data_IF_881274008763
#
_entry.id   IF_881274008763
#
_cell.length_a   1.000
_cell.length_b   1.000
_cell.length_c   1.000
_cell.angle_alpha   90.00
_cell.angle_beta   90.00
_cell.angle_gamma   90.00
#
_symmetry.space_group_name_H-M   'P 1'
#
loop_
_entity.id
_entity.type
_entity.pdbx_description
1 polymer ?
#
# COMPACT_ATOMS: atom_id res chain seq x y z
N UNK A 1 -47.01 -21.77 45.93
CA UNK A 1 -46.23 -20.77 46.04
C UNK A 1 -46.99 -19.71 44.40
N UNK A 2 -47.99 -20.17 44.41
CA UNK A 2 -48.99 -19.59 42.75
C UNK A 2 -50.05 -18.92 43.96
N UNK A 3 -49.92 -18.02 44.38
CA UNK A 3 -51.41 -17.27 45.17
C UNK A 3 -51.16 -16.08 45.77
N UNK A 4 -50.16 -15.33 45.44
CA UNK A 4 -49.92 -14.17 46.16
C UNK A 4 -49.31 -13.05 45.44
N UNK A 5 -49.59 -13.03 44.01
CA UNK A 5 -49.60 -12.01 43.15
C UNK A 5 -50.52 -11.37 42.80
N UNK A 6 -52.17 -12.21 42.99
CA UNK A 6 -53.18 -11.45 42.59
C UNK A 6 -54.03 -9.99 42.93
N UNK A 7 -53.34 -9.73 44.26
CA UNK A 7 -53.69 -8.50 45.21
C UNK A 7 -53.22 -7.35 44.57
N UNK A 8 -52.26 -7.32 44.30
CA UNK A 8 -51.13 -5.64 44.32
C UNK A 8 -51.91 -5.08 43.33
N UNK A 9 -52.79 -5.32 41.89
CA UNK A 9 -53.50 -4.37 40.97
C UNK A 9 -54.59 -4.56 41.13
N UNK A 10 -55.23 -4.30 42.19
CA UNK A 10 -56.48 -3.38 42.49
C UNK A 10 -56.36 -2.22 44.22
N UNK A 11 -55.73 -1.52 43.41
CA UNK A 11 -56.11 -0.25 44.19
C UNK A 11 -55.26 1.05 44.01
N UNK A 12 -55.74 2.14 42.89
CA UNK A 12 -55.44 3.54 42.86
C UNK A 12 -56.05 3.89 41.77
N UNK A 13 -57.18 3.64 40.79
CA UNK A 13 -57.61 5.16 40.26
C UNK A 13 -57.95 5.79 41.32
N UNK A 14 -58.27 7.26 40.94
CA UNK A 14 -58.77 8.22 41.48
C UNK A 14 -57.93 9.88 42.02
N UNK A 15 -57.49 10.34 40.99
CA UNK A 15 -57.90 11.57 41.48
C UNK A 15 -57.63 12.34 39.89
N UNK A 16 -58.01 13.27 39.38
CA UNK A 16 -58.05 14.73 38.89
C UNK A 16 -57.23 15.15 38.09
N UNK A 17 -57.49 15.12 36.62
CA UNK A 17 -57.43 16.04 35.52
C UNK A 17 -57.79 16.99 35.88
N UNK A 18 -57.23 18.27 35.90
CA UNK A 18 -57.68 19.48 35.30
C UNK A 18 -57.23 20.47 33.95
N UNK A 19 -57.72 21.61 33.57
CA UNK A 19 -57.94 21.29 32.14
C UNK A 19 -56.39 22.80 31.42
N UNK A 20 -56.96 22.72 30.41
CA UNK A 20 -56.66 24.32 29.75
C UNK A 20 -55.78 23.98 28.43
N UNK A 21 -55.91 24.34 27.05
CA UNK A 21 -56.81 24.95 26.02
C UNK A 21 -56.35 24.80 25.32
N UNK A 22 -57.57 24.38 23.81
CA UNK A 22 -57.36 24.48 22.44
C UNK A 22 -58.22 25.69 22.05
N UNK A 23 -57.86 26.73 20.68
CA UNK A 23 -58.82 27.12 19.93
C UNK A 23 -58.32 26.79 18.58
N UNK A 24 -59.61 26.20 18.05
CA UNK A 24 -59.88 26.04 17.06
C UNK A 24 -59.88 27.20 15.92
N UNK A 25 -59.03 26.86 14.38
CA UNK A 25 -59.67 27.26 13.16
C UNK A 25 -59.79 28.85 12.62
N UNK A 26 -59.81 29.69 11.70
CA UNK A 26 -59.87 29.93 10.23
C UNK A 26 -59.28 30.52 9.67
N UNK A 27 -58.90 30.44 8.49
CA UNK A 27 -58.97 31.12 7.19
C UNK A 27 -58.36 32.32 6.74
N UNK A 28 -57.04 32.31 6.16
CA UNK A 28 -57.28 32.92 4.82
C UNK A 28 -56.42 32.21 3.88
N UNK A 29 -56.95 32.41 2.43
CA UNK A 29 -56.09 31.84 1.12
C UNK A 29 -55.23 32.52 0.93
N UNK A 30 -54.15 31.90 0.08
CA UNK A 30 -53.74 31.97 -1.28
C UNK A 30 -51.90 31.78 -1.34
N UNK A 31 -52.17 30.55 -2.74
CA UNK A 31 -51.15 30.75 -3.85
C UNK A 31 -49.73 29.69 -3.76
N UNK A 32 -50.09 28.75 -4.01
CA UNK A 32 -49.06 27.77 -4.99
C UNK A 32 -47.76 28.09 -4.90
N UNK A 33 -46.71 28.01 -4.51
CA UNK A 33 -44.97 27.34 -5.10
C UNK A 33 -45.01 26.13 -5.32
N UNK A 34 -45.00 25.49 -6.46
CA UNK A 34 -44.36 24.28 -6.70
C UNK A 34 -42.59 24.44 -6.51
N UNK A 35 -42.17 23.66 -5.05
CA UNK A 35 -40.73 22.84 -5.18
C UNK A 35 -40.86 21.44 -4.99
N UNK A 36 -40.53 20.89 -6.36
CA UNK A 36 -40.01 19.07 -6.25
C UNK A 36 -39.81 18.50 -4.90
N UNK A 37 -40.57 17.57 -4.75
CA UNK A 37 -40.41 16.78 -3.64
C UNK A 37 -39.81 15.63 -4.92
N UNK A 38 -38.39 15.66 -4.91
CA UNK A 38 -38.01 14.35 -5.08
C UNK A 38 -37.83 13.35 -4.10
N UNK A 39 -38.92 12.88 -3.62
CA UNK A 39 -39.23 11.66 -2.29
C UNK A 39 -37.68 10.44 -3.26
N UNK A 40 -36.77 10.22 -2.85
CA UNK A 40 -35.53 9.78 -2.69
C UNK A 40 -36.63 8.72 -1.55
N UNK A 41 -36.92 7.32 -2.88
CA UNK A 41 -36.98 6.11 -1.99
C UNK A 41 -35.83 5.65 -1.35
N UNK A 42 -35.65 5.81 -0.03
CA UNK A 42 -34.50 5.06 0.67
C UNK A 42 -34.71 3.68 0.55
N UNK A 43 -34.23 3.01 -0.15
CA UNK A 43 -34.15 1.27 0.30
C UNK A 43 -33.09 1.19 1.34
N UNK A 44 -34.12 0.50 2.10
CA UNK A 44 -33.62 -0.34 3.52
C UNK A 44 -32.73 -1.20 3.33
N UNK A 45 -31.33 -0.81 3.12
CA UNK A 45 -30.11 -1.50 3.44
C UNK A 45 -30.18 -2.31 4.23
N UNK A 46 -30.62 -3.90 3.50
CA UNK A 46 -30.89 -5.09 4.99
C UNK A 46 -29.51 -5.42 5.57
N UNK A 47 -29.02 -5.43 6.21
CA UNK A 47 -27.43 -5.63 7.60
C UNK A 47 -27.37 -6.86 7.66
N UNK A 48 -26.28 -7.70 7.04
CA UNK A 48 -25.59 -8.48 6.85
C UNK A 48 -25.18 -8.65 8.58
N UNK A 49 -25.60 -9.90 9.25
CA UNK A 49 -25.75 -9.76 10.75
C UNK A 49 -24.18 -10.24 10.94
N UNK A 50 -23.58 -11.18 10.37
CA UNK A 50 -22.18 -11.47 10.24
C UNK A 50 -21.01 -11.35 9.36
N UNK A 51 -20.25 -11.10 9.34
CA UNK A 51 -19.08 -10.66 10.58
C UNK A 51 -19.65 -9.34 11.18
N UNK A 52 -19.88 -9.20 12.37
CA UNK A 52 -19.59 -7.92 13.39
C UNK A 52 -18.37 -7.37 13.08
N UNK A 53 -18.20 -6.59 12.96
CA UNK A 53 -17.00 -5.15 12.50
C UNK A 53 -16.66 -4.32 13.54
N UNK A 54 -15.59 -4.33 13.57
CA UNK A 54 -15.48 -3.03 15.10
C UNK A 54 -14.28 -2.25 14.37
N UNK A 55 -14.81 -0.88 13.67
CA UNK A 55 -13.68 0.23 12.81
C UNK A 55 -13.27 0.97 13.89
N UNK A 56 -11.85 1.11 14.14
CA UNK A 56 -11.02 1.64 15.11
C UNK A 56 -10.38 3.02 14.34
N UNK A 57 -10.64 4.38 14.95
CA UNK A 57 -9.79 5.59 14.13
C UNK A 57 -9.98 5.87 12.51
N UNK A 58 -10.86 5.05 11.89
CA UNK A 58 -11.21 4.67 10.44
C UNK A 58 -12.22 6.10 10.91
N UNK A 59 -11.82 6.78 9.47
CA UNK A 59 -12.52 7.90 9.11
C UNK A 59 -13.98 7.86 9.29
N UNK A 60 -14.81 8.51 9.51
CA UNK A 60 -16.44 8.55 9.37
C UNK A 60 -17.06 8.69 8.39
N UNK A 61 -16.78 9.02 6.70
CA UNK A 61 -16.75 9.10 5.46
C UNK A 61 -16.94 7.50 5.15
N UNK A 62 -15.12 6.91 5.42
CA UNK A 62 -15.30 5.51 4.73
C UNK A 62 -15.85 4.49 5.92
N UNK A 63 -15.95 4.78 6.80
CA UNK A 63 -17.32 3.31 7.60
C UNK A 63 -18.43 3.99 7.17
N UNK A 64 -19.16 5.41 7.13
CA UNK A 64 -20.48 5.24 6.29
C UNK A 64 -20.71 4.28 5.09
N UNK A 65 -19.38 4.77 4.42
CA UNK A 65 -20.04 4.05 2.88
C UNK A 65 -19.80 2.54 2.94
N UNK A 66 -19.20 1.75 3.84
CA UNK A 66 -19.02 0.20 4.51
C UNK A 66 -20.47 0.34 4.86
N UNK A 67 -21.32 0.65 5.37
CA UNK A 67 -22.49 0.60 6.20
C UNK A 67 -23.24 0.44 4.98
N UNK A 68 -23.00 1.57 4.38
CA UNK A 68 -24.25 1.72 2.93
C UNK A 68 -24.29 0.22 2.32
N UNK A 69 -23.19 -0.46 2.13
CA UNK A 69 -23.06 -1.75 1.43
C UNK A 69 -23.39 -3.18 2.70
N UNK A 70 -24.08 -2.55 3.65
CA UNK A 70 -24.64 -3.34 4.65
C UNK A 70 -23.41 -4.28 5.70
N UNK A 71 -23.04 -4.05 5.86
CA UNK A 71 -21.60 -4.36 7.02
C UNK A 71 -22.00 -3.82 8.17
N UNK A 72 -22.22 -4.82 8.99
CA UNK A 72 -22.55 -5.01 10.46
C UNK A 72 -21.58 -4.15 11.35
N UNK A 73 -21.27 -2.51 11.39
CA UNK A 73 -19.89 -2.07 11.80
C UNK A 73 -20.37 -1.13 13.11
N UNK A 74 -19.59 -1.49 14.31
CA UNK A 74 -19.33 -0.40 15.42
C UNK A 74 -18.38 0.41 15.32
N UNK A 75 -18.32 1.64 15.76
CA UNK A 75 -16.82 2.62 15.78
C UNK A 75 -16.89 2.40 16.88
N UNK A 76 -15.03 2.78 17.10
CA UNK A 76 -14.39 3.10 18.32
C UNK A 76 -13.12 3.71 18.13
N UNK A 77 -12.20 4.24 18.92
CA UNK A 77 -11.30 5.10 18.63
C UNK A 77 -9.87 4.98 19.88
N UNK A 78 -8.80 4.88 19.55
CA UNK A 78 -7.65 4.52 20.22
C UNK A 78 -7.78 6.23 21.39
N UNK A 79 -8.48 7.11 20.95
CA UNK A 79 -8.15 8.46 21.23
C UNK A 79 -7.68 9.96 20.20
N UNK A 80 -7.81 10.76 20.63
CA UNK A 80 -7.07 12.15 19.65
C UNK A 80 -6.37 12.96 20.42
N UNK A 81 -5.63 12.99 19.50
CA UNK A 81 -4.31 13.63 20.06
C UNK A 81 -5.04 15.58 20.66
N UNK A 82 -4.37 15.98 21.92
CA UNK A 82 -5.48 16.70 22.39
C UNK A 82 -4.28 18.18 22.27
N UNK A 83 -4.23 19.20 21.80
CA UNK A 83 -3.25 20.56 21.82
C UNK A 83 -3.69 20.81 24.06
N UNK A 84 -2.74 20.45 24.79
CA UNK A 84 -2.73 21.14 26.26
C UNK A 84 -1.87 22.57 25.89
N UNK A 85 -2.67 23.24 27.36
CA UNK A 85 -2.59 24.43 27.45
C UNK A 85 -1.16 25.01 28.20
N UNK A 86 -0.41 23.91 28.23
CA UNK A 86 1.45 23.99 28.81
C UNK A 86 2.00 25.17 28.20
N UNK A 87 2.19 26.14 28.71
CA UNK A 87 2.75 26.85 28.39
C UNK A 87 4.48 27.77 28.72
N UNK A 88 4.45 27.14 29.80
CA UNK A 88 5.11 28.10 30.67
C UNK A 88 5.80 26.52 31.80
N UNK A 89 6.98 27.01 32.54
CA UNK A 89 7.57 26.08 33.65
C UNK A 89 6.27 26.14 35.00
N UNK A 90 5.95 25.22 34.93
CA UNK A 90 5.10 24.47 36.03
C UNK A 90 3.43 24.60 35.55
N UNK A 91 3.19 25.09 34.39
CA UNK A 91 2.22 24.23 34.10
C UNK A 91 1.99 23.10 33.52
N UNK A 92 0.67 22.40 34.23
CA UNK A 92 0.03 21.19 33.67
C UNK A 92 -1.11 21.21 34.02
N UNK A 93 -1.56 20.17 33.04
CA UNK A 93 -3.23 19.86 32.83
C UNK A 93 -3.43 17.98 33.34
N UNK A 94 -4.41 18.20 33.62
CA UNK A 94 -5.40 16.40 34.08
C UNK A 94 -5.88 17.02 32.64
N UNK A 95 -5.25 15.36 31.87
CA UNK A 95 -5.69 14.76 30.77
C UNK A 95 -6.40 13.46 30.58
N UNK A 96 -6.91 12.62 29.97
CA UNK A 96 -7.94 11.49 30.05
C UNK A 96 -7.76 10.97 28.43
N UNK A 97 -7.67 9.34 28.39
CA UNK A 97 -7.14 8.76 27.08
C UNK A 97 -8.49 9.29 26.08
N UNK A 98 -9.80 9.69 26.36
CA UNK A 98 -10.84 9.73 25.65
C UNK A 98 -11.14 8.49 24.62
N UNK A 99 -10.49 7.58 24.81
CA UNK A 99 -10.28 6.13 24.11
C UNK A 99 -11.81 5.65 24.51
N UNK A 100 -12.46 4.93 23.15
CA UNK A 100 -13.50 3.83 23.18
C UNK A 100 -13.29 3.50 22.33
N UNK A 101 -13.17 1.81 23.30
CA UNK A 101 -13.35 0.51 22.64
C UNK A 101 -14.42 -0.65 23.15
N UNK A 102 -15.27 -0.66 22.51
CA UNK A 102 -16.24 -1.94 22.51
C UNK A 102 -16.40 -2.38 23.52
N UNK A 103 -17.17 -2.30 24.44
CA UNK A 103 -16.89 -3.11 25.81
C UNK A 103 -17.16 -4.46 25.64
N UNK A 104 -18.33 -5.32 24.65
CA UNK A 104 -18.32 -6.77 24.22
C UNK A 104 -17.36 -6.83 23.03
N UNK A 105 -16.11 -6.38 22.64
CA UNK A 105 -15.44 -6.25 21.54
C UNK A 105 -15.32 -8.01 21.18
N UNK A 106 -15.23 -8.58 22.38
CA UNK A 106 -15.59 -10.79 22.33
C UNK A 106 -16.56 -11.32 21.28
N UNK A 107 -17.86 -10.07 21.22
CA UNK A 107 -18.57 -10.52 20.30
C UNK A 107 -18.24 -10.54 18.56
N UNK A 108 -17.21 -9.33 18.46
CA UNK A 108 -16.72 -8.57 16.92
C UNK A 108 -15.76 -10.02 16.38
N UNK A 109 -15.85 -10.30 15.03
CA UNK A 109 -15.58 -11.36 14.36
C UNK A 109 -14.00 -10.73 13.62
N UNK A 110 -14.17 -9.12 13.41
CA UNK A 110 -13.20 -8.44 12.67
C UNK A 110 -12.69 -6.96 13.91
N UNK A 111 -11.64 -6.99 13.66
CA UNK A 111 -11.05 -5.80 14.45
C UNK A 111 -10.65 -4.86 13.27
N UNK A 112 -11.22 -3.66 12.60
CA UNK A 112 -10.21 -2.57 11.93
C UNK A 112 -9.68 -1.85 12.26
N UNK A 113 -8.23 -1.30 12.62
CA UNK A 113 -7.45 -0.25 13.07
C UNK A 113 -6.82 0.63 12.29
N UNK A 114 -7.15 2.09 12.26
CA UNK A 114 -6.02 2.98 11.39
C UNK A 114 -5.54 3.67 12.59
N UNK A 115 -3.55 3.34 12.24
CA UNK A 115 -2.97 3.85 13.32
C UNK A 115 -2.50 5.13 12.86
N UNK A 116 -2.73 5.72 11.96
CA UNK A 116 -1.87 6.85 10.98
C UNK A 116 -3.54 8.27 11.06
N UNK A 117 -4.20 8.03 11.85
CA UNK A 117 -5.35 9.05 12.21
C UNK A 117 -4.38 10.57 13.08
N UNK A 118 -4.46 11.59 12.60
CA UNK A 118 -3.63 12.23 13.17
C UNK A 118 -4.01 13.35 13.21
N UNK A 119 -5.56 13.36 13.41
CA UNK A 119 -6.52 14.46 14.32
C UNK A 119 -6.00 15.02 15.12
N UNK A 120 -6.04 16.37 15.57
CA UNK A 120 -5.76 17.06 17.00
C UNK A 120 -6.84 17.72 17.18
N UNK A 121 -7.44 17.51 18.39
CA UNK A 121 -8.19 18.39 18.81
C UNK A 121 -7.55 19.74 20.25
N UNK A 122 -8.52 20.63 20.23
CA UNK A 122 -7.90 21.71 21.50
C UNK A 122 -8.33 21.18 22.81
N UNK A 123 -7.69 21.49 23.55
CA UNK A 123 -8.10 20.59 24.95
C UNK A 123 -9.65 21.46 25.78
N UNK A 124 -10.45 20.23 26.15
CA UNK A 124 -11.59 20.98 26.56
C UNK A 124 -11.52 20.67 28.02
N UNK A 125 -11.29 20.95 29.12
CA UNK A 125 -10.86 21.05 30.61
C UNK A 125 -11.95 19.88 31.03
N UNK A 126 -13.93 20.01 30.79
CA UNK A 126 -14.81 19.40 30.93
C UNK A 126 -15.06 18.21 30.14
N UNK A 127 -14.22 17.70 29.42
CA UNK A 127 -13.57 16.52 28.51
C UNK A 127 -12.41 15.73 29.28
N UNK A 128 -12.14 16.28 29.91
CA UNK A 128 -10.81 15.70 30.44
C UNK A 128 -10.96 15.35 32.19
N UNK A 129 -11.94 15.38 32.87
CA UNK A 129 -12.48 15.15 33.79
C UNK A 129 -13.29 14.26 34.48
N UNK A 130 -13.22 13.61 35.33
CA UNK A 130 -13.79 12.35 36.18
C UNK A 130 -15.09 12.58 36.83
N UNK A 131 -15.98 13.43 36.40
CA UNK A 131 -17.42 13.59 37.66
C UNK A 131 -17.53 12.53 38.46
N UNK A 132 -16.90 11.85 38.36
CA UNK A 132 -17.78 10.16 39.38
C UNK A 132 -16.61 9.18 39.79
N UNK A 133 -16.29 9.39 40.79
CA UNK A 133 -15.22 8.34 41.65
C UNK A 133 -15.80 7.50 42.47
N UNK A 134 -15.63 6.44 42.77
CA UNK A 134 -15.51 5.43 43.95
C UNK A 134 -14.64 5.64 44.95
N UNK A 135 -14.34 5.78 46.53
CA UNK A 135 -13.22 6.02 47.38
C UNK A 135 -12.97 7.41 47.35
N UNK A 136 -11.54 7.63 48.43
CA UNK A 136 -11.03 8.68 49.02
C UNK A 136 -9.78 9.29 48.17
N UNK A 137 -9.46 8.23 46.75
CA UNK A 137 -8.65 9.13 45.81
C UNK A 137 -8.90 8.47 44.25
N UNK A 138 -8.68 9.33 43.51
CA UNK A 138 -8.67 8.98 42.04
C UNK A 138 -7.16 8.96 41.22
N UNK A 139 -7.31 8.47 40.14
CA UNK A 139 -5.94 8.61 39.66
C UNK A 139 -6.37 9.00 37.64
N UNK A 140 -5.29 10.40 38.14
CA UNK A 140 -5.88 10.54 36.49
C UNK A 140 -4.42 10.85 35.54
N UNK A 141 -4.35 11.07 34.52
CA UNK A 141 -2.90 11.10 33.60
C UNK A 141 -2.95 12.65 33.64
N UNK A 142 -1.47 13.05 33.53
CA UNK A 142 -0.94 14.00 33.82
C UNK A 142 0.05 14.71 32.95
N UNK A 143 -0.11 15.52 32.12
CA UNK A 143 0.45 16.00 31.12
C UNK A 143 1.12 17.57 31.83
N UNK A 144 2.45 17.81 31.51
CA UNK A 144 2.99 19.10 32.26
C UNK A 144 4.18 19.02 31.12
N UNK A 145 4.52 20.53 31.02
CA UNK A 145 5.06 21.37 30.51
C UNK A 145 6.70 20.08 30.33
N UNK A 146 7.13 20.29 29.31
CA UNK A 146 6.72 20.85 27.84
C UNK A 146 5.88 20.01 27.45
N UNK A 147 5.44 19.41 27.45
CA UNK A 147 4.28 18.74 26.47
C UNK A 147 3.08 19.71 26.18
N UNK A 148 3.12 19.95 25.14
CA UNK A 148 2.16 20.86 24.20
C UNK A 148 1.06 20.21 23.48
N UNK A 149 1.14 18.66 23.40
CA UNK A 149 0.44 17.71 22.60
C UNK A 149 0.25 16.62 23.40
N UNK A 150 -0.65 16.36 24.22
CA UNK A 150 -0.88 14.88 25.04
C UNK A 150 -1.37 13.96 23.47
N UNK A 151 -0.60 12.77 23.48
CA UNK A 151 -1.10 11.47 22.80
C UNK A 151 -1.80 10.16 23.92
N UNK A 152 -3.06 10.58 23.21
CA UNK A 152 -3.45 8.90 23.94
C UNK A 152 -3.61 7.75 23.57
N UNK A 153 -2.64 7.56 22.07
CA UNK A 153 -3.00 6.89 21.31
C UNK A 153 -2.35 5.07 21.66
N UNK A 154 -0.88 5.00 22.42
CA UNK A 154 -0.07 4.29 22.39
C UNK A 154 -0.57 3.81 24.33
N UNK A 155 -1.16 4.28 25.06
CA UNK A 155 -2.15 4.01 26.27
C UNK A 155 -3.11 2.91 26.00
N UNK A 156 -4.31 3.87 24.93
CA UNK A 156 -5.43 3.49 24.33
C UNK A 156 -4.70 1.92 23.68
N UNK A 157 -3.95 1.74 22.88
CA UNK A 157 -3.46 0.59 22.00
C UNK A 157 -3.01 -0.32 23.27
N UNK A 158 -2.35 -0.23 24.25
CA UNK A 158 -2.21 -1.24 25.19
C UNK A 158 -3.29 -1.25 26.17
N UNK A 159 -4.53 -0.54 26.14
CA UNK A 159 -5.76 -1.32 26.74
C UNK A 159 -6.44 -2.36 25.73
N UNK A 160 -6.17 -1.78 24.32
CA UNK A 160 -6.69 -2.77 23.52
C UNK A 160 -6.13 -3.82 23.45
N UNK A 161 -5.13 -4.38 23.97
CA UNK A 161 -4.40 -5.70 24.27
C UNK A 161 -5.47 -6.39 25.22
N UNK A 162 -5.55 -5.47 26.28
CA UNK A 162 -6.69 -6.48 27.16
C UNK A 162 -8.19 -7.01 26.66
N UNK A 163 -8.60 -6.20 25.74
CA UNK A 163 -9.60 -6.34 24.72
C UNK A 163 -9.35 -7.32 23.84
N UNK A 164 -8.38 -7.29 23.21
CA UNK A 164 -7.92 -8.21 22.06
C UNK A 164 -7.82 -10.01 22.97
N UNK A 165 -7.41 -10.04 24.08
CA UNK A 165 -7.32 -10.99 25.16
C UNK A 165 -8.30 -11.55 25.58
N UNK A 166 -9.51 -10.90 25.82
CA UNK A 166 -10.73 -11.60 26.11
C UNK A 166 -11.38 -12.31 25.00
N UNK A 167 -10.70 -11.94 23.57
CA UNK A 167 -11.46 -12.88 22.27
C UNK A 167 -11.21 -14.57 22.77
N UNK A 168 -9.84 -15.25 24.04
CA UNK A 168 -10.07 -16.25 23.91
C UNK A 168 -9.83 -16.94 23.06
N UNK A 169 -10.28 -18.13 22.62
CA UNK A 169 -9.93 -18.75 21.66
C UNK A 169 -10.84 -18.83 20.18
N UNK A 170 -11.64 -17.65 20.51
CA UNK A 170 -12.23 -17.17 19.08
C UNK A 170 -11.75 -16.73 17.66
N UNK A 171 -11.64 -17.12 16.83
CA UNK A 171 -11.32 -16.70 15.37
C UNK A 171 -11.66 -15.37 14.92
N UNK A 172 -10.34 -14.75 15.21
CA UNK A 172 -10.63 -13.37 15.07
C UNK A 172 -9.87 -12.88 14.06
N UNK A 173 -10.11 -11.65 12.86
CA UNK A 173 -9.16 -10.87 12.18
C UNK A 173 -8.68 -9.49 12.60
N UNK A 174 -7.76 -9.05 12.38
CA UNK A 174 -7.18 -7.65 12.76
C UNK A 174 -6.44 -7.31 11.49
N UNK A 175 -7.19 -6.12 11.22
CA UNK A 175 -6.71 -5.41 10.15
C UNK A 175 -6.47 -4.26 10.67
N UNK A 176 -4.89 -3.95 10.54
CA UNK A 176 -3.71 -2.52 10.78
C UNK A 176 -3.73 -1.91 9.58
N UNK A 177 -4.05 -0.59 9.50
CA UNK A 177 -3.18 -0.02 8.49
C UNK A 177 -2.05 0.68 9.39
N UNK A 178 -0.78 0.65 9.04
CA UNK A 178 0.19 0.57 10.14
C UNK A 178 0.89 2.57 9.49
N UNK A 179 1.27 2.82 11.07
CA UNK A 179 1.94 3.96 11.14
C UNK A 179 3.23 3.99 11.77
N UNK A 180 4.56 4.73 11.37
CA UNK A 180 5.49 5.21 12.07
C UNK A 180 5.59 4.45 13.73
N UNK A 181 6.98 3.74 14.02
CA UNK A 181 6.63 3.05 15.53
C UNK A 181 7.53 4.45 16.53
N UNK A 182 6.26 4.67 17.29
CA UNK A 182 6.60 5.45 18.46
C UNK A 182 6.31 5.24 19.86
N UNK A 183 6.96 5.66 20.65
CA UNK A 183 6.37 5.29 22.05
C UNK A 183 6.14 7.01 22.90
N UNK A 184 5.04 6.88 23.33
CA UNK A 184 5.00 7.65 24.15
C UNK A 184 4.86 7.60 25.69
N UNK A 185 5.50 8.31 26.88
CA UNK A 185 6.36 7.82 28.35
C UNK A 185 4.77 9.03 29.06
N UNK A 186 4.40 8.66 30.29
CA UNK A 186 3.01 9.08 30.73
C UNK A 186 2.99 8.98 32.00
N UNK A 187 2.65 10.00 32.50
CA UNK A 187 3.04 10.24 34.19
C UNK A 187 0.96 10.06 34.66
N UNK A 188 0.90 9.57 35.68
CA UNK A 188 -0.33 9.60 36.44
C UNK A 188 -0.23 10.72 37.90
N UNK A 189 -1.25 11.11 38.11
CA UNK A 189 -1.65 11.94 39.16
C UNK A 189 -2.46 11.31 40.15
N UNK A 190 -2.46 11.25 41.66
CA UNK A 190 -3.36 10.76 42.68
C UNK A 190 -4.15 11.65 43.18
N UNK A 191 -5.24 12.10 43.00
CA UNK A 191 -5.98 13.20 43.30
C UNK A 191 -6.81 12.55 44.79
N UNK A 192 -5.86 13.12 45.77
CA UNK A 192 -6.71 12.96 47.54
C UNK A 192 -7.50 14.07 48.06
N UNK A 193 -7.87 13.85 48.94
CA UNK A 193 -9.23 14.77 49.80
C UNK A 193 -8.07 15.81 50.34
N UNK A 194 -6.75 15.64 50.60
CA UNK A 194 -5.80 17.04 51.23
C UNK A 194 -4.92 17.35 49.77
N UNK A 195 -3.96 16.57 48.88
CA UNK A 195 -2.81 16.75 48.07
C UNK A 195 -3.06 15.50 46.79
N UNK A 196 -2.67 16.38 45.89
CA UNK A 196 -2.38 15.77 44.71
C UNK A 196 -0.96 15.00 44.70
N UNK A 197 -0.53 13.72 44.22
CA UNK A 197 0.84 13.37 44.38
C UNK A 197 0.71 12.67 43.24
N UNK A 198 2.51 12.38 42.45
CA UNK A 198 2.88 12.24 41.13
C UNK A 198 3.17 10.23 41.41
N UNK A 199 2.82 9.38 41.02
CA UNK A 199 2.66 8.09 41.28
C UNK A 199 3.35 7.58 40.68
N UNK A 200 3.00 6.93 39.07
CA UNK A 200 3.41 6.40 38.41
C UNK A 200 4.08 6.50 37.05
N UNK A 201 5.02 6.29 36.58
CA UNK A 201 5.92 6.58 34.79
C UNK A 201 5.72 5.06 34.33
N UNK A 202 5.20 5.39 33.26
CA UNK A 202 5.11 4.31 32.24
C UNK A 202 4.82 4.76 30.73
N UNK A 203 5.49 3.63 30.04
CA UNK A 203 5.98 4.14 28.61
C UNK A 203 5.24 3.07 27.52
N UNK A 204 4.40 3.21 26.85
CA UNK A 204 3.79 2.15 25.53
C UNK A 204 4.04 2.98 24.34
N UNK A 205 3.73 1.63 23.39
CA UNK A 205 3.94 2.22 21.90
C UNK A 205 3.22 1.82 21.05
N UNK A 206 2.73 2.64 20.02
CA UNK A 206 1.43 2.36 19.32
C UNK A 206 0.75 1.73 18.71
N UNK A 207 2.16 -0.06 18.90
CA UNK A 207 2.15 -1.57 18.64
C UNK A 207 1.31 -1.94 20.00
N UNK A 208 1.18 -1.05 21.03
CA UNK A 208 1.05 -2.00 22.32
C UNK A 208 0.04 -3.16 22.77
N UNK A 209 -1.21 -3.03 21.27
CA UNK A 209 -1.99 -3.89 21.33
C UNK A 209 -1.85 -5.46 21.22
N UNK A 210 -0.61 -5.37 20.74
CA UNK A 210 0.20 -6.82 20.48
C UNK A 210 1.23 -6.89 21.46
N UNK A 211 1.86 -8.16 21.68
CA UNK A 211 2.73 -8.67 22.69
C UNK A 211 4.16 -8.36 22.03
N UNK A 212 4.04 -8.69 20.69
CA UNK A 212 5.48 -8.46 19.69
C UNK A 212 4.96 -8.17 18.16
N UNK A 213 5.58 -7.45 17.75
CA UNK A 213 5.32 -7.31 16.41
C UNK A 213 6.52 -6.79 15.80
N UNK A 214 7.25 -7.45 14.47
CA UNK A 214 8.38 -7.66 13.95
C UNK A 214 8.61 -6.40 13.62
N UNK A 215 8.90 -4.95 13.68
CA UNK A 215 8.69 -3.91 13.27
C UNK A 215 10.87 -3.52 12.94
N UNK A 216 10.98 -3.23 12.33
CA UNK A 216 11.63 -2.51 11.83
C UNK A 216 11.91 -1.07 12.01
N UNK A 217 13.22 -0.58 11.61
CA UNK A 217 13.27 0.89 11.38
C UNK A 217 12.25 1.85 10.59
N UNK A 218 11.63 3.14 10.97
CA UNK A 218 10.46 3.58 10.15
C UNK A 218 11.10 4.33 8.87
N UNK A 219 9.98 3.65 7.69
CA UNK A 219 11.02 4.32 6.44
C UNK A 219 9.90 4.72 5.45
N UNK A 220 9.67 6.08 5.06
CA UNK A 220 8.61 6.45 4.08
C UNK A 220 8.75 6.27 3.00
N UNK A 221 7.07 6.12 2.23
CA UNK A 221 7.58 5.69 0.64
C UNK A 221 6.22 5.20 0.15
N UNK A 222 6.11 5.03 -1.31
CA UNK A 222 4.79 5.05 -2.16
C UNK A 222 4.95 3.90 -2.88
N UNK A 223 6.55 3.68 -3.65
CA UNK A 223 7.04 2.56 -4.60
C UNK A 223 7.00 1.38 -3.53
N UNK A 224 5.94 0.45 -4.19
CA UNK A 224 5.59 -0.74 -2.91
C UNK A 224 5.39 -1.59 -4.52
N UNK A 225 5.61 -3.44 -4.15
CA UNK A 225 5.90 -4.42 -4.72
C UNK A 225 5.04 -5.75 -4.13
N UNK A 226 4.24 -6.30 -4.58
CA UNK A 226 3.09 -7.42 -4.31
C UNK A 226 4.04 -8.33 -3.99
N UNK A 227 4.64 -9.35 -3.05
CA UNK A 227 5.01 -10.62 -2.89
C UNK A 227 4.92 -11.84 -3.98
N UNK A 228 5.73 -12.61 -4.08
CA UNK A 228 5.25 -13.57 -5.04
C UNK A 228 4.64 -14.92 -4.67
N UNK A 229 4.91 -15.05 -3.19
CA UNK A 229 4.57 -16.78 -2.45
C UNK A 229 3.01 -16.25 -1.54
N UNK A 230 2.49 -15.55 -2.32
CA UNK A 230 0.92 -15.38 -1.45
C UNK A 230 -0.39 -15.69 -2.15
N UNK A 231 -1.70 -16.12 -1.78
CA UNK A 231 -2.82 -16.51 -2.62
C UNK A 231 -2.81 -15.29 -3.78
N UNK A 232 -3.14 -16.03 -5.02
CA UNK A 232 -3.71 -15.45 -6.27
C UNK A 232 -4.22 -14.36 -6.17
N UNK A 233 -5.24 -14.55 -5.94
CA UNK A 233 -6.50 -13.79 -5.37
C UNK A 233 -5.97 -12.51 -4.63
N UNK A 234 -5.62 -12.83 -3.64
CA UNK A 234 -4.99 -11.79 -2.83
C UNK A 234 -3.72 -10.95 -3.25
N UNK A 235 -2.82 -11.60 -4.44
CA UNK A 235 -1.87 -11.31 -4.96
C UNK A 235 -2.66 -9.80 -5.88
N UNK A 236 -3.71 -10.00 -6.84
CA UNK A 236 -4.15 -9.41 -7.93
C UNK A 236 -4.71 -8.55 -7.35
N UNK A 237 -5.23 -8.55 -5.91
CA UNK A 237 -6.56 -7.35 -5.58
C UNK A 237 -5.19 -6.72 -4.51
N UNK A 238 -4.36 -6.81 -3.77
CA UNK A 238 -2.96 -6.13 -3.25
C UNK A 238 -2.03 -5.42 -4.98
N UNK A 239 -2.05 -6.20 -5.88
CA UNK A 239 -1.51 -5.46 -7.28
C UNK A 239 -2.20 -3.84 -7.57
N UNK A 240 -3.95 -4.13 -7.53
CA UNK A 240 -5.03 -3.48 -7.88
C UNK A 240 -4.49 -1.61 -7.18
N UNK A 241 -4.43 -1.38 -5.84
CA UNK A 241 -3.93 -0.79 -5.03
C UNK A 241 -2.42 -0.05 -4.75
N UNK A 242 -1.47 -0.81 -5.54
CA UNK A 242 -0.20 -0.69 -5.16
C UNK A 242 0.24 1.20 -5.39
N UNK A 243 -0.54 1.77 -6.23
CA UNK A 243 -0.64 3.08 -6.83
C UNK A 243 -1.18 4.22 -5.60
N UNK A 244 -1.86 3.51 -4.52
CA UNK A 244 -2.70 3.76 -4.01
C UNK A 244 -1.92 3.84 -2.49
N UNK A 245 -1.22 3.33 -2.41
CA UNK A 245 -0.34 2.73 -1.41
C UNK A 245 0.27 3.54 -0.43
N UNK A 246 0.59 4.34 0.36
CA UNK A 246 1.98 4.81 1.21
C UNK A 246 2.24 4.25 2.88
N UNK A 247 3.71 3.79 2.45
CA UNK A 247 4.34 3.41 4.07
C UNK A 247 4.96 4.02 4.86
N UNK A 248 5.15 3.94 6.27
CA UNK A 248 6.10 4.66 7.13
C UNK A 248 6.61 3.71 8.11
N UNK A 249 6.12 2.51 7.95
CA UNK A 249 6.22 1.57 8.99
C UNK A 249 7.33 0.27 7.68
N UNK A 250 8.44 -0.09 8.31
CA UNK A 250 8.84 -1.94 7.78
C UNK A 250 8.79 -2.39 8.94
N UNK A 251 9.23 -3.73 8.34
CA UNK A 251 9.08 -5.15 9.29
C UNK A 251 10.39 -5.76 8.93
N UNK A 252 10.45 -7.09 9.33
CA UNK A 252 11.40 -8.17 9.24
C UNK A 252 10.56 -9.39 9.55
N UNK A 253 10.92 -10.51 8.57
CA UNK A 253 10.87 -11.73 9.25
C UNK A 253 11.84 -12.02 10.20
N UNK A 254 10.77 -12.63 11.25
CA UNK A 254 11.59 -13.41 12.58
C UNK A 254 11.47 -15.06 12.38
N UNK A 255 12.45 -15.55 12.65
CA UNK A 255 12.41 -17.13 13.07
C UNK A 255 11.42 -17.66 13.73
N UNK A 256 11.33 -16.96 14.98
CA UNK A 256 10.28 -17.28 15.49
C UNK A 256 8.86 -17.23 15.25
N UNK A 257 8.39 -16.10 14.68
CA UNK A 257 7.22 -16.28 14.38
C UNK A 257 6.81 -16.53 12.92
N UNK A 258 5.92 -16.80 12.15
CA UNK A 258 6.10 -17.56 11.40
C UNK A 258 5.07 -16.22 10.31
N UNK A 259 5.89 -14.98 10.28
CA UNK A 259 5.32 -13.94 9.06
C UNK A 259 5.16 -14.68 8.18
N UNK A 260 3.82 -14.27 7.35
CA UNK A 260 4.04 -14.01 5.75
C UNK A 260 4.39 -12.50 5.19
N UNK A 261 5.39 -12.61 4.49
CA UNK A 261 5.55 -11.01 3.49
C UNK A 261 4.32 -11.07 2.50
N UNK A 262 3.90 -9.47 2.66
CA UNK A 262 2.71 -9.40 1.68
C UNK A 262 3.26 -8.51 0.52
N UNK A 263 3.78 -7.33 1.09
CA UNK A 263 4.62 -6.34 0.16
C UNK A 263 5.60 -5.76 0.53
N UNK A 264 6.50 -5.28 -0.44
CA UNK A 264 7.86 -5.07 -0.01
C UNK A 264 8.03 -3.80 -0.97
N UNK A 265 9.28 -2.76 -0.13
CA UNK A 265 9.14 -1.58 -1.28
C UNK A 265 10.28 -2.44 -2.08
N UNK A 266 10.89 -1.55 -2.85
CA UNK A 266 12.29 -1.46 -4.31
C UNK A 266 13.20 -1.64 -3.04
N UNK A 267 13.54 -1.34 -2.21
CA UNK A 267 14.49 -1.79 -1.50
C UNK A 267 14.43 -3.48 -0.90
N UNK A 268 13.61 -4.03 -0.91
CA UNK A 268 13.72 -5.03 -0.57
C UNK A 268 12.95 -5.55 1.16
N UNK A 269 12.70 -4.17 1.63
CA UNK A 269 11.88 -3.99 2.95
C UNK A 269 10.80 -4.75 3.56
N UNK A 270 10.18 -5.12 4.01
CA UNK A 270 8.86 -5.71 4.07
C UNK A 270 7.87 -4.35 4.75
N UNK A 271 6.84 -3.72 3.94
CA UNK A 271 5.76 -3.02 4.46
C UNK A 271 5.00 -3.13 4.57
N UNK A 272 4.12 -5.02 4.67
CA UNK A 272 2.91 -5.23 4.75
C UNK A 272 3.51 -6.94 5.27
N UNK A 273 2.30 -7.58 5.99
CA UNK A 273 2.80 -8.54 6.61
C UNK A 273 1.79 -9.21 7.27
N UNK A 274 1.04 -10.66 7.11
CA UNK A 274 0.55 -11.16 7.83
C UNK A 274 1.17 -12.18 9.45
N UNK A 275 0.66 -11.74 10.15
CA UNK A 275 1.10 -12.79 11.36
C UNK A 275 -0.20 -13.45 11.81
N UNK A 276 -0.16 -15.00 11.59
CA UNK A 276 -0.59 -15.48 12.76
C UNK A 276 -0.61 -16.02 13.98
N UNK A 277 -1.27 -16.01 14.84
CA UNK A 277 -1.52 -15.64 16.40
C UNK A 277 -2.77 -16.37 17.26
N UNK A 278 -2.62 -17.90 17.56
CA UNK A 278 -3.49 -18.67 17.91
C UNK A 278 -4.57 -19.10 16.66
N UNK A 279 -5.71 -18.35 17.29
CA UNK A 279 -6.99 -18.06 16.63
C UNK A 279 -6.92 -16.57 15.92
N UNK A 280 -6.26 -15.89 16.12
CA UNK A 280 -6.06 -14.35 15.84
C UNK A 280 -5.27 -14.12 14.56
N UNK A 281 -5.52 -13.45 13.39
CA UNK A 281 -4.80 -13.17 12.28
C UNK A 281 -4.39 -11.96 12.54
N UNK A 282 -2.97 -11.23 12.25
CA UNK A 282 -3.10 -9.61 12.43
C UNK A 282 -2.63 -9.78 10.34
N UNK A 283 -3.01 -8.45 10.21
CA UNK A 283 -2.78 -7.95 8.44
C UNK A 283 -2.35 -6.59 9.22
N UNK A 284 -1.46 -6.44 8.27
CA UNK A 284 -0.41 -4.97 8.93
C UNK A 284 -1.08 -5.01 6.96
N UNK A 285 -1.15 -3.68 6.79
CA UNK A 285 -1.16 -2.86 5.44
C UNK A 285 -0.48 -1.71 5.43
N UNK A 286 0.23 -0.71 4.47
CA UNK A 286 0.39 0.46 4.53
C UNK A 286 -1.16 1.35 4.53
N UNK A 287 -0.89 2.41 4.66
CA UNK A 287 -1.92 2.95 4.38
C UNK A 287 -2.45 3.40 2.89
N UNK A 288 -3.63 3.49 2.80
CA UNK A 288 -4.41 3.45 1.47
C UNK A 288 -5.50 4.12 1.05
N UNK A 289 -4.89 5.63 0.20
CA UNK A 289 -5.92 6.07 -0.06
C UNK A 289 -7.52 6.24 -0.15
N UNK A 290 -7.70 5.47 -1.19
CA UNK A 290 -9.39 4.90 -0.94
C UNK A 290 -9.73 3.82 -0.42
N UNK A 291 -9.22 4.10 1.27
CA UNK A 291 -9.50 3.36 2.14
C UNK A 291 -10.88 2.58 2.52
N UNK A 292 -12.12 3.01 2.02
CA UNK A 292 -13.32 2.41 2.09
C UNK A 292 -13.67 1.29 0.90
N UNK A 293 -13.00 1.74 0.12
CA UNK A 293 -13.01 0.84 -1.27
C UNK A 293 -12.37 -0.20 -1.26
N UNK A 294 -11.05 0.10 -0.71
CA UNK A 294 -10.11 -1.11 -0.46
C UNK A 294 -10.55 -1.94 0.19
N UNK A 295 -11.67 -1.77 1.37
CA UNK A 295 -11.99 -2.59 2.62
C UNK A 295 -13.39 -3.25 2.35
N UNK A 296 -14.15 -2.41 1.21
CA UNK A 296 -15.06 -3.33 0.98
C UNK A 296 -14.76 -4.58 -0.13
N UNK A 297 -13.93 -3.85 -1.02
CA UNK A 297 -13.49 -5.45 -2.14
C UNK A 297 -12.68 -6.41 -1.39
N UNK A 298 -11.65 -5.90 -0.18
CA UNK A 298 -11.25 -7.02 0.32
C UNK A 298 -12.13 -7.64 1.20
N UNK A 299 -13.34 -7.24 2.00
CA UNK A 299 -14.35 -7.68 2.61
C UNK A 299 -15.12 -9.05 2.13
N UNK A 300 -15.21 -8.32 0.88
CA UNK A 300 -16.35 -9.20 -0.14
C UNK A 300 -15.80 -10.09 -0.43
N UNK A 301 -14.81 -9.39 -1.11
CA UNK A 301 -14.05 -10.69 -2.42
C UNK A 301 -12.95 -12.10 -1.73
N UNK A 302 -12.09 -11.57 -1.05
CA UNK A 302 -11.24 -11.73 -0.32
C UNK A 302 -11.07 -12.41 0.80
N UNK A 303 -11.35 -12.19 1.65
CA UNK A 303 -11.61 -12.23 3.32
C UNK A 303 -12.77 -13.31 3.45
N UNK A 304 -13.24 -13.69 2.92
CA UNK A 304 -14.21 -14.76 3.35
C UNK A 304 -13.59 -15.72 2.26
N UNK A 305 -12.60 -15.77 1.45
CA UNK A 305 -11.88 -16.62 1.06
C UNK A 305 -10.94 -17.31 1.78
N UNK A 306 -10.20 -16.26 2.26
CA UNK A 306 -8.80 -16.84 3.10
C UNK A 306 -9.31 -16.94 4.36
N UNK A 307 -10.66 -16.66 5.41
CA UNK A 307 -11.28 -16.61 6.49
C UNK A 307 -12.84 -17.00 6.42
N UNK A 308 -12.98 -18.19 5.83
CA UNK A 308 -14.36 -18.64 5.82
C UNK A 308 -15.51 -18.84 6.78
N UNK A 309 -14.62 -19.03 7.92
CA UNK A 309 -15.45 -19.25 9.46
C UNK A 309 -15.97 -18.04 9.91
N UNK A 310 -15.38 -16.71 9.72
CA UNK A 310 -15.78 -15.15 10.14
C UNK A 310 -17.23 -15.14 9.02
N UNK A 311 -17.14 -15.03 8.13
CA UNK A 311 -17.87 -15.07 6.81
C UNK A 311 -19.09 -16.34 6.34
N UNK A 312 -19.56 -16.49 7.36
CA UNK A 312 -20.85 -17.59 7.53
C UNK A 312 -21.69 -17.19 6.03
N UNK A 313 -22.22 -16.64 5.83
CA UNK A 313 -23.32 -15.41 4.91
C UNK A 313 -22.35 -15.81 3.38
N UNK A 314 -21.30 -15.45 3.59
CA UNK A 314 -20.77 -15.24 2.00
C UNK A 314 -20.11 -16.57 1.43
N UNK A 315 -20.14 -17.21 2.44
CA UNK A 315 -19.92 -18.79 2.32
C UNK A 315 -20.91 -19.47 2.32
N UNK A 316 -22.15 -19.21 2.16
CA UNK A 316 -23.46 -20.26 1.87
C UNK A 316 -23.17 -20.26 0.61
N UNK A 317 -23.44 -21.69 0.91
CA UNK A 317 -22.95 -22.90 -0.75
C UNK A 317 -22.03 -23.41 -1.19
N UNK A 318 -20.93 -23.18 -0.12
CA UNK A 318 -19.18 -23.23 -0.67
C UNK A 318 -18.99 -24.34 -0.38
N UNK A 319 -19.74 -25.70 0.27
CA UNK A 319 -19.91 -27.04 0.52
C UNK A 319 -20.00 -27.38 -1.20
N UNK A 320 -20.62 -26.50 -2.16
CA UNK A 320 -20.68 -27.18 -3.34
C UNK A 320 -19.56 -27.00 -4.37
N UNK A 321 -18.32 -26.20 -3.58
CA UNK A 321 -17.30 -26.23 -4.57
C UNK A 321 -16.42 -27.28 -3.81
N UNK A 322 -16.17 -28.05 -2.41
CA UNK A 322 -15.61 -29.33 -1.94
C UNK A 322 -15.94 -30.76 -3.08
N UNK A 323 -15.05 -31.20 -3.12
CA UNK A 323 -14.88 -32.50 -3.84
C UNK A 323 -16.00 -33.17 -3.29
N UNK A 324 -16.58 -33.46 -2.26
CA UNK A 324 -17.69 -34.35 -2.22
C UNK A 324 -18.82 -34.08 -2.91
N UNK A 325 -18.97 -32.88 -3.77
CA UNK A 325 -20.60 -32.28 -4.21
C UNK A 325 -19.96 -31.47 -5.64
N UNK A 326 -18.67 -31.89 -6.00
CA UNK A 326 -18.71 -31.59 -7.29
C UNK A 326 -19.67 -31.87 -8.37
N UNK A 327 -20.40 -31.11 -9.28
CA UNK A 327 -21.30 -31.67 -10.13
C UNK A 327 -20.56 -33.00 -11.00
N UNK A 328 -20.76 -33.67 -11.75
CA UNK A 328 -20.11 -34.31 -12.39
C UNK A 328 -19.32 -33.63 -14.03
N UNK A 329 -18.17 -34.39 -14.40
CA UNK A 329 -17.63 -33.63 -14.98
C UNK A 329 -16.57 -32.55 -14.38
N UNK A 330 -16.65 -32.15 -13.48
CA UNK A 330 -15.86 -30.65 -12.59
C UNK A 330 -14.71 -30.99 -13.00
N UNK A 331 -14.17 -32.61 -11.99
CA UNK A 331 -12.51 -32.87 -12.03
C UNK A 331 -11.97 -32.99 -13.18
N UNK A 332 -12.65 -33.78 -14.12
CA UNK A 332 -11.82 -33.52 -15.56
C UNK A 332 -11.63 -32.01 -16.03
N UNK A 333 -12.89 -31.49 -16.21
CA UNK A 333 -12.35 -29.71 -16.48
C UNK A 333 -11.48 -29.46 -15.74
N UNK A 334 -11.37 -29.80 -14.25
CA UNK A 334 -10.31 -28.81 -13.46
C UNK A 334 -8.81 -29.66 -14.28
N UNK A 335 -8.65 -30.47 -14.32
CA UNK A 335 -7.47 -31.46 -14.67
C UNK A 335 -7.11 -30.73 -16.16
N UNK A 336 -8.53 -30.54 -17.11
CA UNK A 336 -8.10 -29.89 -18.47
C UNK A 336 -7.53 -28.52 -18.55
N UNK A 337 -8.15 -27.67 -17.39
CA UNK A 337 -7.94 -26.35 -17.22
C UNK A 337 -6.14 -26.25 -16.72
N UNK A 338 -5.51 -27.24 -15.74
CA UNK A 338 -4.41 -27.38 -15.70
C UNK A 338 -3.44 -27.60 -16.33
N UNK A 339 -3.53 -28.20 -17.24
CA UNK A 339 -3.02 -29.22 -18.41
C UNK A 339 -2.81 -27.72 -19.52
N UNK A 340 -4.11 -27.14 -19.90
CA UNK A 340 -3.76 -26.37 -21.03
C UNK A 340 -3.13 -24.93 -20.19
N UNK A 341 -2.83 -24.39 -18.86
CA UNK A 341 -2.27 -23.27 -18.20
C UNK A 341 -0.91 -24.26 -18.25
N UNK A 342 -0.29 -25.03 -18.64
CA UNK A 342 0.73 -25.65 -18.23
C UNK A 342 1.41 -25.84 -19.90
N UNK A 343 0.43 -26.33 -20.84
CA UNK A 343 0.83 -26.23 -22.11
C UNK A 343 0.99 -24.73 -22.52
N UNK A 344 0.13 -23.54 -22.63
CA UNK A 344 0.57 -22.10 -22.58
C UNK A 344 2.07 -21.96 -21.66
N UNK A 345 2.03 -22.03 -20.49
CA UNK A 345 3.28 -21.24 -20.05
C UNK A 345 4.42 -22.07 -20.72
N UNK A 346 4.61 -23.49 -21.05
CA UNK A 346 6.04 -23.41 -21.72
C UNK A 346 6.02 -23.03 -23.08
N UNK A 347 4.52 -22.42 -24.12
CA UNK A 347 4.88 -21.66 -24.86
C UNK A 347 5.36 -20.22 -24.71
N UNK A 348 4.79 -20.25 -23.88
CA UNK A 348 5.10 -18.56 -23.47
C UNK A 348 6.86 -18.28 -23.17
N UNK A 349 7.45 -19.56 -22.24
CA UNK A 349 8.79 -19.26 -22.43
C UNK A 349 9.54 -19.86 -23.63
N UNK A 350 9.22 -20.82 -24.42
CA UNK A 350 9.62 -20.65 -25.95
C UNK A 350 9.61 -19.52 -26.73
N UNK A 351 8.41 -18.53 -26.44
CA UNK A 351 8.46 -17.45 -27.29
C UNK A 351 9.35 -16.73 -26.80
N UNK A 352 9.54 -16.05 -25.42
CA UNK A 352 10.39 -15.68 -24.70
C UNK A 352 11.73 -16.08 -24.87
N UNK A 353 12.20 -16.97 -25.08
CA UNK A 353 13.72 -17.44 -25.28
C UNK A 353 13.54 -17.23 -26.58
N UNK A 354 12.73 -17.33 -27.84
CA UNK A 354 12.94 -16.53 -28.85
C UNK A 354 13.35 -15.16 -29.30
N UNK A 355 11.94 -14.47 -28.55
CA UNK A 355 12.67 -13.03 -27.96
C UNK A 355 13.76 -12.56 -27.90
N UNK A 356 14.50 -13.25 -26.65
CA UNK A 356 15.78 -12.75 -26.33
C UNK A 356 16.80 -12.89 -27.10
N UNK A 357 16.56 -14.29 -28.50
CA UNK A 357 17.37 -14.99 -28.89
C UNK A 357 17.69 -14.49 -30.08
N UNK A 358 16.34 -13.23 -30.61
CA UNK A 358 16.07 -12.31 -31.71
C UNK A 358 17.20 -11.38 -31.17
N UNK A 359 16.79 -10.48 -30.17
CA UNK A 359 17.51 -9.72 -29.64
C UNK A 359 18.99 -9.37 -29.64
N UNK A 360 19.39 -10.55 -29.23
CA UNK A 360 21.00 -10.47 -29.17
C UNK A 360 21.67 -10.97 -30.29
N UNK A 361 20.86 -11.42 -31.07
CA UNK A 361 21.44 -11.62 -32.82
C UNK A 361 21.13 -10.31 -33.39
N UNK A 362 20.49 -9.60 -33.35
CA UNK A 362 20.34 -8.20 -33.52
C UNK A 362 21.10 -6.94 -33.11
N UNK A 363 21.61 -7.30 -31.97
CA UNK A 363 21.41 -5.92 -30.80
C UNK A 363 22.76 -5.36 -31.88
N UNK A 364 23.36 -5.60 -32.50
CA UNK A 364 24.63 -4.56 -33.25
C UNK A 364 23.68 -3.19 -33.55
N UNK A 365 22.47 -3.59 -34.17
CA UNK A 365 21.96 -2.35 -34.77
C UNK A 365 21.44 -1.30 -33.49
N UNK A 366 21.19 -1.80 -32.39
CA UNK A 366 21.12 -0.61 -31.52
C UNK A 366 22.48 -0.04 -30.74
N UNK A 367 23.30 -1.37 -30.89
CA UNK A 367 24.49 -0.19 -30.68
C UNK A 367 25.22 0.49 -31.71
N UNK A 368 25.10 0.55 -32.82
CA UNK A 368 25.06 1.00 -33.63
C UNK A 368 24.77 2.53 -33.44
N UNK A 369 23.60 2.84 -32.86
CA UNK A 369 22.87 4.23 -32.29
C UNK A 369 23.18 4.17 -30.77
N UNK A 370 23.85 3.68 -29.91
CA UNK A 370 24.24 4.01 -28.55
C UNK A 370 25.64 3.93 -28.47
N UNK A 371 26.49 3.28 -28.58
CA UNK A 371 27.79 3.41 -28.43
C UNK A 371 28.93 4.72 -29.09
N UNK A 372 30.07 4.08 -28.44
CA UNK A 372 31.03 4.35 -28.98
C UNK A 372 32.18 4.30 -28.71
N UNK A 373 33.39 5.01 -29.75
CA UNK A 373 34.85 3.80 -29.24
C UNK A 373 34.62 2.29 -30.22
N UNK A 374 35.76 1.65 -29.17
CA UNK A 374 36.02 0.31 -29.61
C UNK A 374 34.60 -0.58 -30.18
N UNK A 375 33.44 -0.81 -29.24
CA UNK A 375 32.30 -1.20 -29.31
C UNK A 375 31.11 -0.42 -30.59
N UNK A 376 31.43 0.59 -30.70
CA UNK A 376 30.38 1.15 -31.71
C UNK A 376 31.47 0.37 -33.27
N UNK A 377 32.92 0.38 -33.18
CA UNK A 377 33.54 -0.19 -34.01
C UNK A 377 32.86 -1.70 -34.76
N UNK A 378 33.50 -2.34 -33.11
CA UNK A 378 32.87 -3.70 -33.62
C UNK A 378 31.12 -4.44 -34.37
N UNK A 379 30.40 -3.01 -33.32
CA UNK A 379 28.71 -3.01 -34.35
C UNK A 379 28.96 -2.49 -35.51
N UNK A 380 29.51 -2.15 -36.12
CA UNK A 380 29.75 -1.20 -37.63
C UNK A 380 29.80 -2.86 -38.38
N UNK A 381 31.37 -2.82 -37.61
CA UNK A 381 31.84 -4.37 -38.62
C UNK A 381 30.86 -5.71 -38.74
N UNK A 382 30.04 -5.86 -37.53
CA UNK A 382 29.00 -6.70 -37.93
C UNK A 382 27.75 -6.40 -38.59
N UNK A 383 27.44 -5.36 -38.81
CA UNK A 383 26.81 -4.82 -39.91
C UNK A 383 27.05 -4.55 -41.03
N UNK A 384 28.21 -4.53 -41.29
CA UNK A 384 28.71 -4.38 -42.36
C UNK A 384 29.19 -6.11 -43.16
N UNK A 385 29.24 -7.17 -42.38
CA UNK A 385 29.06 -8.35 -42.28
C UNK A 385 27.74 -8.45 -42.67
N UNK A 386 26.65 -8.26 -42.14
CA UNK A 386 25.49 -8.60 -42.30
C UNK A 386 24.97 -7.95 -44.01
N UNK A 387 25.15 -6.91 -44.29
CA UNK A 387 25.46 -6.40 -46.04
C UNK A 387 26.42 -7.28 -46.52
N UNK A 388 26.82 -8.05 -46.19
CA UNK A 388 27.73 -8.98 -47.36
C UNK A 388 29.03 -8.10 -48.08
N UNK A 389 29.55 -7.33 -47.23
CA UNK A 389 30.88 -6.67 -47.52
C UNK A 389 31.57 -7.97 -46.90
N UNK A 390 32.79 -8.15 -47.96
CA UNK A 390 33.87 -9.07 -47.72
C UNK A 390 35.15 -8.35 -47.25
N UNK A 391 36.37 -9.21 -46.85
CA UNK A 391 37.61 -8.13 -46.29
C UNK A 391 37.26 -6.92 -45.81
N UNK A 392 37.21 -7.02 -44.41
CA UNK A 392 36.30 -6.52 -43.94
C UNK A 392 37.93 -6.41 -42.64
N UNK A 393 38.62 -5.45 -42.35
CA UNK A 393 39.83 -4.94 -41.34
C UNK A 393 39.61 -4.02 -40.74
N UNK A 394 39.25 -4.74 -39.25
CA UNK A 394 39.65 -3.46 -38.10
C UNK A 394 41.22 -3.05 -37.90
N UNK A 395 41.12 -2.04 -37.89
CA UNK A 395 42.76 -1.38 -38.27
C UNK A 395 43.42 -1.56 -36.58
N UNK A 396 42.75 -1.18 -35.73
CA UNK A 396 43.59 -1.38 -34.04
C UNK A 396 43.82 -2.71 -33.97
N UNK A 397 43.67 -4.01 -34.76
CA UNK A 397 43.58 -5.31 -34.17
C UNK A 397 44.80 -5.68 -35.17
N UNK A 398 45.72 -4.63 -36.12
CA UNK A 398 46.69 -4.47 -36.67
C UNK A 398 47.93 -4.28 -36.48
N UNK A 399 47.80 -3.61 -35.19
CA UNK A 399 48.79 -2.81 -34.40
C UNK A 399 50.16 -4.06 -34.90
N UNK A 400 50.86 -3.06 -35.29
CA UNK A 400 52.29 -3.09 -35.13
C UNK A 400 53.35 -1.63 -35.21
N UNK A 401 54.24 -1.87 -34.53
CA UNK A 401 55.19 -0.72 -34.13
C UNK A 401 55.71 0.15 -34.95
N UNK A 402 55.28 -0.01 -36.64
CA UNK A 402 55.55 0.48 -37.46
C UNK A 402 54.34 1.12 -38.26
N UNK A 403 53.07 0.87 -38.03
CA UNK A 403 52.27 1.33 -38.27
C UNK A 403 51.36 2.30 -38.01
N UNK A 404 50.79 3.73 -38.66
CA UNK A 404 50.44 4.52 -38.39
C UNK A 404 48.54 4.31 -38.19
N UNK A 405 47.92 3.73 -37.19
CA UNK A 405 46.42 4.36 -36.91
C UNK A 405 45.55 5.13 -37.01
N UNK A 406 45.25 5.72 -38.51
CA UNK A 406 44.14 6.69 -38.86
C UNK A 406 42.84 6.67 -38.98
N UNK A 407 42.62 5.41 -39.29
CA UNK A 407 40.82 4.89 -39.52
C UNK A 407 40.61 3.66 -38.81
N UNK A 408 39.10 3.67 -38.45
CA UNK A 408 39.33 2.44 -37.77
C UNK A 408 38.92 1.53 -38.52
N UNK A 409 38.09 1.43 -39.74
CA UNK A 409 37.94 0.01 -40.64
C UNK A 409 38.40 0.30 -42.14
N UNK A 410 39.47 -0.39 -42.86
CA UNK A 410 39.04 -1.06 -44.17
C UNK A 410 38.83 -1.84 -44.96
N UNK A 411 38.00 -1.79 -45.73
CA UNK A 411 37.61 -2.63 -46.67
C UNK A 411 37.96 -3.00 -48.31
N UNK A 412 38.39 -3.99 -48.90
CA UNK A 412 38.54 -4.03 -50.40
C UNK A 412 37.43 -4.41 -50.95
N UNK A 413 37.52 -3.76 -51.87
CA UNK A 413 36.09 -3.73 -52.55
C UNK A 413 36.22 -3.87 -53.85
N UNK A 414 35.46 -4.12 -55.02
CA UNK A 414 36.08 -4.77 -56.34
C UNK A 414 36.58 -3.11 -56.99
N UNK A 415 36.04 -1.75 -56.72
CA UNK A 415 35.89 -0.63 -57.18
C UNK A 415 37.15 0.28 -56.63
N UNK A 416 38.04 -0.51 -55.35
CA UNK A 416 38.93 0.06 -54.83
C UNK A 416 39.03 -0.23 -53.51
N UNK A 417 39.74 0.74 -52.41
CA UNK A 417 40.04 0.99 -51.28
C UNK A 417 38.67 1.36 -50.32
N UNK A 418 37.67 1.64 -49.66
CA UNK A 418 36.81 2.23 -48.69
C UNK A 418 37.59 2.10 -47.57
N UNK A 419 37.49 3.49 -46.99
CA UNK A 419 38.29 3.93 -45.50
C UNK A 419 37.10 4.32 -44.65
N UNK A 420 36.97 3.87 -43.33
CA UNK A 420 35.78 4.34 -42.69
C UNK A 420 36.26 4.69 -41.14
N UNK A 421 35.39 5.94 -40.96
CA UNK A 421 35.96 6.54 -39.50
C UNK A 421 34.82 5.99 -38.39
N UNK A 422 34.50 5.62 -37.53
CA UNK A 422 33.62 5.80 -36.71
C UNK A 422 33.23 6.78 -35.86
N UNK A 423 32.29 7.49 -35.37
CA UNK A 423 31.95 8.02 -34.10
C UNK A 423 30.65 8.19 -33.46
N UNK A 424 30.73 8.24 -32.07
CA UNK A 424 29.67 8.08 -31.00
C UNK A 424 29.38 9.44 -30.34
N UNK A 425 28.49 10.30 -30.53
CA UNK A 425 28.79 11.51 -29.79
C UNK A 425 27.16 12.12 -29.42
N UNK A 426 27.61 12.75 -28.05
CA UNK A 426 25.94 13.30 -27.69
C UNK A 426 25.61 14.70 -27.61
N UNK A 427 26.20 14.95 -29.05
CA UNK A 427 25.88 16.05 -29.47
C UNK A 427 26.32 15.84 -31.27
N UNK A 428 26.36 17.11 -31.73
CA UNK A 428 26.83 17.26 -33.84
C UNK A 428 28.28 17.02 -33.49
N UNK A 429 29.03 16.79 -34.85
CA UNK A 429 29.95 16.71 -35.26
C UNK A 429 30.60 18.53 -35.41
N UNK A 430 31.79 18.80 -35.01
CA UNK A 430 32.55 19.96 -35.82
C UNK A 430 33.23 19.13 -36.79
N UNK A 431 33.17 20.55 -37.54
CA UNK A 431 33.45 20.41 -39.11
C UNK A 431 35.31 20.20 -38.94
N UNK A 432 36.06 20.22 -38.10
CA UNK A 432 37.60 19.17 -38.09
C UNK A 432 37.26 17.81 -37.99
N UNK A 433 36.61 17.58 -37.67
CA UNK A 433 36.26 16.16 -37.36
C UNK A 433 35.72 15.59 -38.85
N UNK A 434 34.54 16.03 -39.50
CA UNK A 434 34.30 15.60 -40.40
C UNK A 434 35.71 15.97 -41.71
N UNK A 435 36.34 16.76 -41.55
CA UNK A 435 37.23 16.90 -42.86
C UNK A 435 38.79 15.99 -42.50
N UNK A 436 38.44 15.10 -41.27
CA UNK A 436 39.21 14.38 -41.22
C UNK A 436 39.65 12.85 -42.03
N UNK A 437 38.60 12.54 -42.33
CA UNK A 437 38.59 11.35 -42.67
C UNK A 437 39.17 11.55 -44.51
N UNK A 438 38.72 12.54 -44.99
CA UNK A 438 39.31 13.26 -46.34
C UNK A 438 41.12 13.78 -46.44
N UNK A 439 41.38 13.90 -45.40
CA UNK A 439 42.98 14.17 -45.21
C UNK A 439 43.56 12.75 -45.33
N UNK A 440 43.16 11.62 -44.36
CA UNK A 440 43.19 10.17 -44.72
C UNK A 440 43.02 9.60 -45.79
N UNK A 441 42.47 9.66 -46.83
CA UNK A 441 41.76 9.40 -48.14
C UNK A 441 43.07 10.00 -48.69
N UNK A 442 43.67 11.49 -49.28
CA UNK A 442 44.21 11.53 -49.90
C UNK A 442 46.19 11.14 -49.46
N UNK A 443 46.27 10.83 -48.56
CA UNK A 443 47.44 9.90 -47.54
C UNK A 443 47.13 8.46 -47.97
N UNK A 444 46.43 7.79 -48.12
CA UNK A 444 46.35 6.40 -48.82
C UNK A 444 46.23 6.65 -50.31
N UNK A 445 45.67 7.39 -51.09
CA UNK A 445 45.62 7.54 -52.10
C UNK A 445 47.26 8.00 -52.52
N UNK A 446 48.23 8.42 -52.32
CA UNK A 446 49.55 8.63 -52.09
C UNK A 446 50.36 7.63 -51.73
N UNK A 447 49.89 6.56 -50.83
CA UNK A 447 50.82 5.31 -50.74
C UNK A 447 50.43 4.57 -51.43
N UNK A 448 49.01 4.54 -52.05
CA UNK A 448 48.72 2.95 -53.45
C UNK A 448 49.00 3.72 -54.62
N UNK A 449 49.48 4.93 -54.92
CA UNK A 449 49.77 5.64 -56.21
C UNK A 449 48.30 5.47 -57.09
N UNK A 450 47.37 5.50 -56.43
CA UNK A 450 46.20 5.42 -56.86
C UNK A 450 44.70 6.29 -56.13
N UNK A 451 44.02 6.67 -57.05
CA UNK A 451 42.81 7.41 -57.04
C UNK A 451 41.19 6.85 -55.95
N UNK A 452 41.42 5.37 -56.40
CA UNK A 452 40.66 4.45 -55.86
C UNK A 452 40.15 4.43 -54.59
N UNK A 453 40.06 5.75 -53.37
CA UNK A 453 40.00 5.64 -52.36
C UNK A 453 38.40 6.44 -52.12
N UNK A 454 37.90 5.34 -51.42
CA UNK A 454 36.54 6.02 -50.86
C UNK A 454 36.49 6.04 -49.04
N UNK A 455 36.08 7.11 -48.75
CA UNK A 455 36.26 7.91 -47.37
C UNK A 455 34.70 7.59 -47.20
N UNK A 456 34.40 7.24 -45.74
CA UNK A 456 33.10 7.55 -45.06
C UNK A 456 33.20 7.70 -43.80
N UNK A 457 32.46 8.84 -43.47
CA UNK A 457 32.62 9.03 -42.09
C UNK A 457 31.11 8.65 -41.46
N UNK A 458 31.49 7.81 -39.97
CA UNK A 458 30.23 7.24 -40.06
C UNK A 458 29.54 7.53 -38.43
N UNK A 459 28.86 8.67 -38.29
CA UNK A 459 28.77 9.05 -37.16
C UNK A 459 27.00 9.43 -36.67
N UNK A 460 27.45 8.66 -35.45
CA UNK A 460 26.00 8.95 -34.55
C UNK A 460 26.13 9.87 -33.80
N UNK A 461 24.80 11.08 -34.10
CA UNK A 461 24.88 11.89 -33.49
C UNK A 461 23.70 12.08 -32.51
N UNK A 462 23.55 12.69 -31.57
CA UNK A 462 22.91 12.87 -30.29
C UNK A 462 22.29 11.68 -29.73
N UNK A 463 23.34 10.37 -29.37
CA UNK A 463 23.29 9.29 -29.13
C UNK A 463 22.44 8.92 -27.98
N UNK A 464 21.78 10.05 -26.99
CA UNK A 464 21.02 9.90 -25.82
C UNK A 464 20.12 10.23 -26.13
N UNK A 465 19.37 10.66 -27.35
CA UNK A 465 18.06 10.86 -28.28
C UNK A 465 17.41 10.00 -29.18
N UNK A 466 16.69 9.30 -28.89
CA UNK A 466 15.81 8.47 -29.75
C UNK A 466 16.02 8.86 -30.97
N UNK A 467 16.30 7.94 -32.22
CA UNK A 467 16.22 8.44 -33.55
C UNK A 467 15.62 9.31 -34.63
N UNK A 468 14.33 8.89 -34.41
CA UNK A 468 13.61 9.67 -34.80
C UNK A 468 13.26 11.25 -34.12
N UNK A 469 13.72 10.92 -32.91
CA UNK A 469 13.68 12.85 -31.86
C UNK A 469 14.73 13.53 -32.65
N UNK A 470 15.77 13.15 -33.61
CA UNK A 470 17.20 13.69 -33.51
C UNK A 470 16.35 15.32 -34.85
N UNK A 471 16.97 15.80 -34.50
CA UNK A 471 16.51 17.22 -35.44
C UNK A 471 17.71 16.82 -36.84
#
# INVERSE_FOLDING_TARGET
>A
MIKSLKNLLKKKSDKKIDKIDIPDSKELTKETEISDNHIEDKQEVKIIEKPKISCIDIEDTDVNELKKQGFNIENGTLGTKVKVPNNKQNDYNIVLPNAFLPSNLHEFDITILDLDNDKTIDYIQKEHYKNEHTGKSSMVLHSAFPETIFNPKPLASHLLKSSLNKLGNKEHLIIIFSTENYNVEYQTLEITETENYLKDQFKYNIYSFQDYVPLNGPKNGKEVIVCDNIDINLKDFLSKYTNQMQYNQTFHTSSYNKCLPLIKNTNGDLVSIQINDDNKTYIYFPQVKEKAKFLNEFLLEIAPSLFPNLFPYATLHDWRNKKDYWLPKHEVLLQQKEDLIKEYEQKIEKKIEEINNNLKKYDFLHKILTETGDELVTSIIEFLKWLEFKNIVDMDETKTDDVILEEDIQINIENGLLIIECKGIGGTSKDSECSQISKIKHRRCKERNSFDVFALYIVNHHKHIAPLQRQ
#
